data_IF_608757514343
#
_entry.id   IF_608757514343
#
_cell.length_a   1.000
_cell.length_b   1.000
_cell.length_c   1.000
_cell.angle_alpha   90.00
_cell.angle_beta   90.00
_cell.angle_gamma   90.00
#
_symmetry.space_group_name_H-M   'P 1'
#
loop_
_entity.id
_entity.type
_entity.pdbx_description
1 polymer ?
#
# COMPACT_ATOMS: atom_id res chain seq x y z
N UNK A 1 1.44 -0.02 -10.49
CA UNK A 1 0.61 0.57 -8.61
C UNK A 1 0.20 1.85 -9.10
N UNK A 2 -0.95 2.25 -9.31
CA UNK A 2 -0.85 3.95 -8.50
C UNK A 2 -2.59 3.82 -7.80
N UNK A 3 -2.87 4.57 -6.82
CA UNK A 3 -3.67 4.01 -5.83
C UNK A 3 -4.27 5.55 -6.52
N UNK A 4 -5.67 5.22 -6.08
CA UNK A 4 -6.73 6.54 -6.45
C UNK A 4 -7.64 6.60 -5.35
N UNK A 5 -7.84 8.05 -4.81
CA UNK A 5 -8.47 8.24 -3.56
C UNK A 5 -9.87 9.24 -4.07
N UNK A 6 -11.14 9.10 -3.62
CA UNK A 6 -12.31 10.45 -3.68
C UNK A 6 -11.96 11.31 -2.62
N UNK A 7 -10.95 12.24 -2.62
CA UNK A 7 -10.78 13.57 -1.68
C UNK A 7 -11.48 14.63 -2.21
N UNK A 8 -12.36 14.99 -1.45
CA UNK A 8 -13.31 16.17 -1.48
C UNK A 8 -14.02 16.22 -2.53
N UNK A 9 -14.44 15.12 -2.96
CA UNK A 9 -15.42 14.78 -4.29
C UNK A 9 -14.79 14.43 -5.30
N UNK A 10 -13.65 14.46 -5.53
CA UNK A 10 -12.84 14.78 -6.76
C UNK A 10 -11.63 13.21 -6.31
N UNK A 11 -11.60 12.80 -7.40
CA UNK A 11 -10.48 11.40 -7.92
C UNK A 11 -9.04 11.97 -7.87
N UNK A 12 -8.40 11.72 -6.98
CA UNK A 12 -6.88 12.23 -6.82
C UNK A 12 -6.01 11.02 -7.19
N UNK A 13 -4.95 10.87 -7.86
CA UNK A 13 -4.31 9.75 -7.94
C UNK A 13 -2.60 10.24 -6.98
N UNK A 14 -2.29 8.81 -6.80
CA UNK A 14 -1.04 8.48 -5.85
C UNK A 14 -0.15 8.01 -6.40
N UNK A 15 1.02 7.90 -6.89
CA UNK A 15 2.22 7.36 -7.14
C UNK A 15 2.93 6.69 -5.56
N UNK A 16 2.93 5.37 -5.40
CA UNK A 16 3.97 5.20 -4.46
C UNK A 16 5.41 5.67 -4.61
N UNK A 17 6.32 5.79 -3.02
CA UNK A 17 7.25 6.50 -2.89
C UNK A 17 8.80 5.79 -4.33
N UNK A 18 9.56 6.03 -4.88
CA UNK A 18 10.63 5.88 -5.64
C UNK A 18 11.68 5.22 -4.95
N UNK A 19 12.44 3.96 -5.12
CA UNK A 19 13.66 4.05 -4.60
C UNK A 19 13.21 3.51 -2.61
N UNK A 20 11.79 2.56 -2.67
CA UNK A 20 11.99 1.97 -0.95
C UNK A 20 12.79 1.42 -0.64
N UNK A 21 13.53 1.95 0.89
CA UNK A 21 14.07 1.24 1.35
C UNK A 21 14.16 -0.44 1.45
N UNK A 22 14.96 -1.13 1.97
CA UNK A 22 14.77 -3.10 2.02
C UNK A 22 14.06 -3.03 3.37
N UNK A 23 13.91 -2.35 4.26
CA UNK A 23 13.45 -1.98 5.65
C UNK A 23 11.59 -2.16 5.40
N UNK A 24 11.17 -1.37 4.48
CA UNK A 24 9.60 -0.82 3.75
C UNK A 24 9.48 -2.79 3.31
N UNK A 25 10.18 -3.38 2.45
CA UNK A 25 9.68 -4.45 2.35
C UNK A 25 9.67 -5.16 3.55
N UNK A 26 10.62 -5.59 4.39
CA UNK A 26 9.98 -6.38 5.77
C UNK A 26 9.32 -5.97 6.33
N UNK A 27 9.08 -4.64 6.63
CA UNK A 27 7.51 -4.50 6.75
C UNK A 27 5.78 -4.33 6.15
N UNK A 28 5.87 -4.13 4.78
CA UNK A 28 5.19 -4.76 4.12
C UNK A 28 4.88 -6.02 4.33
N UNK A 29 6.06 -7.20 4.40
CA UNK A 29 5.68 -8.57 4.54
C UNK A 29 4.92 -8.46 5.55
N UNK A 30 5.80 -8.47 6.67
CA UNK A 30 4.66 -8.69 7.98
C UNK A 30 3.42 -8.22 7.96
N UNK A 31 2.77 -6.85 7.85
CA UNK A 31 1.61 -6.45 7.16
C UNK A 31 0.54 -7.55 6.47
N UNK A 32 0.89 -7.66 5.51
CA UNK A 32 0.68 -8.60 4.46
C UNK A 32 0.46 -10.01 5.53
N UNK A 33 1.74 -10.88 5.82
CA UNK A 33 1.26 -12.02 6.78
C UNK A 33 -0.17 -11.80 8.19
N UNK A 34 0.32 -10.90 8.77
CA UNK A 34 -0.46 -10.43 9.44
C UNK A 34 -2.38 -10.39 9.30
N UNK A 35 -2.84 -9.82 8.15
CA UNK A 35 -3.86 -10.03 7.33
C UNK A 35 -4.71 -10.86 6.67
N UNK A 36 -3.35 -11.61 6.43
CA UNK A 36 -3.64 -12.95 5.60
C UNK A 36 -4.32 -14.12 7.43
N UNK A 37 -2.65 -13.95 7.98
CA UNK A 37 -3.53 -14.88 9.50
C UNK A 37 -4.80 -14.76 10.06
N UNK A 38 -4.94 -13.15 10.41
CA UNK A 38 -6.01 -12.58 11.18
C UNK A 38 -7.00 -11.37 10.30
N UNK A 39 -8.05 -11.38 10.14
CA UNK A 39 -8.56 -10.58 9.65
C UNK A 39 -9.56 -9.37 10.88
N UNK A 40 -8.55 -8.93 11.45
CA UNK A 40 -8.70 -7.55 12.68
C UNK A 40 -8.61 -6.10 12.17
N UNK A 41 -9.48 -5.13 12.69
CA UNK A 41 -9.91 -3.81 12.20
C UNK A 41 -8.23 -2.97 12.41
N UNK A 42 -7.34 -3.41 13.40
CA UNK A 42 -6.52 -2.78 13.89
C UNK A 42 -5.56 -3.28 13.04
N UNK A 43 -5.11 -4.46 12.24
CA UNK A 43 -4.42 -4.92 11.29
C UNK A 43 -4.50 -3.97 10.56
N UNK A 44 -5.81 -3.74 10.10
CA UNK A 44 -5.85 -3.24 8.54
C UNK A 44 -5.67 -1.78 9.08
N UNK A 45 -6.38 -0.83 9.74
CA UNK A 45 -5.65 0.10 10.34
C UNK A 45 -3.86 0.48 10.13
N UNK A 46 -3.51 -0.11 10.86
CA UNK A 46 -1.74 -0.05 10.91
C UNK A 46 -1.26 -0.28 9.90
N UNK A 47 -1.96 -1.49 9.04
CA UNK A 47 -1.07 -1.38 7.51
C UNK A 47 -1.72 0.20 6.30
N UNK A 48 -2.67 0.54 6.95
CA UNK A 48 -3.22 1.48 6.13
C UNK A 48 -2.21 3.08 6.72
N UNK A 49 -1.68 2.57 7.84
CA UNK A 49 -0.84 3.60 8.68
C UNK A 49 0.29 3.42 7.73
N UNK A 50 0.72 2.09 7.31
CA UNK A 50 1.76 2.08 6.66
C UNK A 50 1.70 2.56 5.30
N UNK A 51 0.74 2.33 4.74
CA UNK A 51 0.59 2.46 3.23
C UNK A 51 0.83 3.87 2.99
N UNK A 52 0.32 4.40 3.59
CA UNK A 52 -0.01 6.11 3.63
C UNK A 52 1.53 7.04 3.85
N UNK A 53 1.66 6.41 5.22
CA UNK A 53 3.44 6.90 5.26
C UNK A 53 4.56 6.40 4.57
N UNK A 54 4.29 5.34 4.47
CA UNK A 54 6.00 4.51 4.28
C UNK A 54 5.88 3.86 2.59
N UNK A 55 4.82 3.64 1.83
CA UNK A 55 4.80 3.78 0.68
C UNK A 55 4.49 5.00 -0.01
N UNK A 56 3.42 5.56 0.30
CA UNK A 56 2.98 6.87 -0.45
C UNK A 56 3.40 7.86 -0.39
N UNK A 57 4.74 8.16 0.60
CA UNK A 57 5.50 9.16 1.46
C UNK A 57 4.48 9.98 2.22
N UNK A 58 3.09 10.20 3.15
CA UNK A 58 2.29 10.72 3.40
C UNK A 58 1.69 11.96 2.51
N UNK A 59 1.67 11.22 1.24
CA UNK A 59 0.83 12.08 0.20
C UNK A 59 -0.79 12.39 0.56
N UNK A 60 -1.22 11.28 1.24
CA UNK A 60 -2.68 11.57 1.59
C UNK A 60 -2.54 10.94 3.62
N UNK A 61 -3.64 11.41 4.23
CA UNK A 61 -4.05 10.90 5.36
C UNK A 61 -4.70 9.43 5.69
N UNK A 62 -4.48 9.14 6.82
CA UNK A 62 -5.11 7.85 6.73
C UNK A 62 -6.69 7.99 6.48
N UNK A 63 -7.16 9.14 7.42
CA UNK A 63 -9.03 9.43 7.21
C UNK A 63 -8.96 9.56 5.50
N UNK A 64 -8.30 10.45 5.16
CA UNK A 64 -8.12 10.17 3.41
C UNK A 64 -8.24 9.53 2.60
N UNK A 65 -7.92 7.84 3.05
CA UNK A 65 -7.89 6.62 3.01
C UNK A 65 -8.57 5.95 3.03
N UNK A 66 -9.78 6.26 4.40
CA UNK A 66 -11.01 5.83 4.65
C UNK A 66 -11.95 5.89 4.13
N UNK A 67 -12.14 7.28 3.87
CA UNK A 67 -13.23 8.27 3.69
C UNK A 67 -13.19 8.10 1.96
N UNK A 68 -11.81 8.18 1.31
CA UNK A 68 -11.57 8.33 -0.32
C UNK A 68 -11.59 6.47 -0.90
N UNK A 69 -11.95 6.09 -0.56
CA UNK A 69 -12.01 4.25 -0.91
C UNK A 69 -12.98 3.57 -0.62
N UNK A 70 -13.88 3.09 -1.86
CA UNK A 70 -15.06 2.07 -1.36
C UNK A 70 -14.83 1.26 -0.43
N UNK A 71 -15.79 0.47 0.46
CA UNK A 71 -15.32 -0.55 1.36
C UNK A 71 -15.32 -2.04 0.76
N UNK A 72 -16.20 -2.03 -0.53
CA UNK A 72 -15.53 -3.11 -1.65
C UNK A 72 -14.15 -3.30 -2.08
N UNK A 73 -13.18 -2.33 -2.00
CA UNK A 73 -11.77 -1.84 -2.50
C UNK A 73 -11.38 -1.94 -1.47
N UNK A 74 -11.62 -1.86 0.10
CA UNK A 74 -11.10 -1.57 1.00
C UNK A 74 -9.73 -2.68 1.02
N UNK A 75 -9.88 -4.26 1.38
CA UNK A 75 -8.86 -5.07 1.38
C UNK A 75 -8.22 -5.64 0.19
N UNK A 76 -8.43 -5.73 -1.18
CA UNK A 76 -7.83 -5.15 -2.60
C UNK A 76 -7.22 -4.12 -2.38
N UNK A 77 -6.88 -3.15 -2.04
CA UNK A 77 -6.20 -2.00 -2.38
C UNK A 77 -5.34 -1.97 -1.25
N UNK A 78 -5.22 -2.28 -0.10
CA UNK A 78 -4.25 -2.31 1.36
C UNK A 78 -3.65 -3.42 0.51
N UNK A 79 -4.17 -4.92 -0.35
CA UNK A 79 -3.07 -5.99 -1.06
C UNK A 79 -2.22 -5.56 -1.51
N UNK A 80 -2.61 -4.64 -2.25
CA UNK A 80 -1.87 -4.51 -3.92
C UNK A 80 -0.62 -3.48 -3.27
N UNK A 81 -1.16 -2.71 -2.11
CA UNK A 81 -0.41 -1.44 -1.77
C UNK A 81 0.69 -2.20 -1.28
N UNK A 82 0.22 -3.33 -0.23
CA UNK A 82 1.60 -3.95 0.60
C UNK A 82 2.20 -5.05 -0.28
N UNK A 83 1.88 -5.36 -2.20
CA UNK A 83 2.69 -6.00 -2.63
C UNK A 83 3.57 -5.53 -3.11
N UNK A 84 3.68 -3.74 -3.24
CA UNK A 84 4.27 -2.94 -4.46
C UNK A 84 5.56 -2.99 -4.11
N UNK A 85 6.51 -3.37 -2.51
CA UNK A 85 7.37 -3.29 -2.23
C UNK A 85 7.89 -4.50 -3.41
N UNK A 86 7.38 -5.61 -2.77
CA UNK A 86 7.90 -7.05 -3.92
C UNK A 86 7.91 -6.91 -5.05
N UNK A 87 7.17 -5.90 -6.05
CA UNK A 87 7.40 -6.19 -7.37
C UNK A 87 8.35 -5.06 -7.54
N UNK A 88 8.91 -4.32 -6.88
CA UNK A 88 10.27 -3.48 -7.01
C UNK A 88 11.38 -4.47 -6.72
N UNK A 89 11.36 -5.38 -5.82
CA UNK A 89 12.37 -6.58 -5.79
C UNK A 89 12.58 -6.94 -6.94
N UNK A 90 11.11 -8.00 -7.49
CA UNK A 90 11.20 -9.01 -8.79
C UNK A 90 11.58 -8.53 -9.97
N UNK A 91 11.06 -7.21 -10.65
CA UNK A 91 11.42 -6.37 -11.41
C UNK A 91 13.65 -6.17 -11.36
N UNK A 92 14.25 -6.24 -11.05
CA UNK A 92 15.47 -6.16 -10.63
C UNK A 92 16.31 -7.75 -10.11
N UNK A 93 15.21 -8.89 -10.12
CA UNK A 93 15.63 -10.32 -10.30
C UNK A 93 14.90 -11.29 -11.65
N UNK A 94 14.64 -9.79 -12.08
CA UNK A 94 13.88 -10.54 -13.66
C UNK A 94 15.02 -10.81 -14.50
N UNK A 95 15.15 -11.79 -15.15
CA UNK A 95 16.83 -11.95 -16.47
C UNK A 95 16.88 -10.67 -17.06
N UNK A 96 17.57 -10.05 -16.82
CA UNK A 96 18.26 -8.85 -18.11
C UNK A 96 18.03 -9.86 -18.91
N UNK A 97 17.20 -9.64 -19.97
CA UNK A 97 17.21 -10.21 -21.85
C UNK A 97 18.24 -10.22 -22.44
N UNK A 98 19.63 -10.47 -22.60
CA UNK A 98 20.63 -10.79 -22.97
C UNK A 98 19.76 -11.01 -24.42
#
# INVERSE_FOLDING_TARGET
MELTLKIEGKAKKFKPMPNLPALRFKQAVAHATQLEENFDISVVGAAITFIANDIFGGKFTEEQFWEGLPVEDLIPTVRDALSYPMFLMQQKLAPVKN
#
